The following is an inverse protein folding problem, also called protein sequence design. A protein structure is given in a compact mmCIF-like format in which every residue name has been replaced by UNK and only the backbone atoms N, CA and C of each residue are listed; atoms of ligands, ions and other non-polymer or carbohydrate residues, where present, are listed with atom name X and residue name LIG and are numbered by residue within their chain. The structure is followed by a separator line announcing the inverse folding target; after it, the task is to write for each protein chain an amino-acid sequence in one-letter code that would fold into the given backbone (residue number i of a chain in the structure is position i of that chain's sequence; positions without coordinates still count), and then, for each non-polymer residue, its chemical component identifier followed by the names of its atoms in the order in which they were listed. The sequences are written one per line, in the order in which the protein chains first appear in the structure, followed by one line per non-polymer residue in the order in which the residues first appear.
data_IF_558322625550
#
_entry.id   IF_558322625550
#
_cell.length_a   1.000
_cell.length_b   1.000
_cell.length_c   1.000
_cell.angle_alpha   90.00
_cell.angle_beta   90.00
_cell.angle_gamma   90.00
#
_symmetry.space_group_name_H-M   'P 1'
#
loop_
_entity.id
_entity.type
_entity.pdbx_description
1 polymer ?
#
# COMPACT_ATOMS: atom_id res chain seq x y z
N UNK A 1 -1.11 26.06 -33.80
CA UNK A 1 -0.41 24.82 -33.15
C UNK A 1 -0.28 24.81 -31.84
N UNK A 2 -1.28 24.16 -30.83
CA UNK A 2 -1.47 23.83 -29.66
C UNK A 2 -0.80 22.62 -29.45
N UNK A 3 -0.16 23.30 -28.01
CA UNK A 3 1.49 22.51 -27.63
C UNK A 3 0.82 21.69 -26.22
N UNK A 4 0.03 20.23 -26.76
CA UNK A 4 -0.29 19.19 -25.93
C UNK A 4 0.36 18.86 -24.72
N UNK A 5 1.19 19.63 -23.77
CA UNK A 5 1.81 19.19 -22.56
C UNK A 5 0.96 18.56 -21.66
N UNK A 6 0.65 17.31 -21.35
CA UNK A 6 0.23 16.28 -20.64
C UNK A 6 1.03 16.85 -19.25
N UNK A 7 0.85 16.88 -18.11
CA UNK A 7 1.42 17.29 -17.34
C UNK A 7 2.01 15.73 -17.05
N UNK A 8 3.22 16.13 -16.72
CA UNK A 8 4.47 15.04 -16.10
C UNK A 8 4.24 14.68 -14.55
N UNK A 9 3.33 13.30 -14.41
CA UNK A 9 2.32 13.17 -13.01
C UNK A 9 3.64 12.60 -12.06
N UNK A 10 4.04 13.45 -11.11
CA UNK A 10 5.20 12.80 -10.48
C UNK A 10 5.06 12.40 -9.31
N UNK A 11 4.02 12.14 -9.36
CA UNK A 11 3.26 11.49 -7.94
C UNK A 11 4.14 9.75 -8.04
N UNK A 12 5.10 9.94 -6.89
CA UNK A 12 5.75 9.28 -6.32
C UNK A 12 5.24 8.57 -5.67
N UNK A 13 3.34 8.32 -5.63
CA UNK A 13 3.04 7.39 -4.60
C UNK A 13 2.38 6.17 -5.80
N UNK A 14 3.00 5.02 -5.90
CA UNK A 14 2.75 4.13 -6.12
C UNK A 14 1.11 4.23 -6.23
N UNK A 15 0.66 3.75 -7.24
CA UNK A 15 -1.40 3.69 -6.94
C UNK A 15 -1.64 2.52 -6.49
N UNK A 16 -2.12 2.46 -5.29
CA UNK A 16 -2.86 1.32 -4.48
C UNK A 16 -3.15 0.48 -5.35
N UNK A 17 -3.89 0.54 -6.23
CA UNK A 17 -3.69 -0.65 -7.59
C UNK A 17 -2.22 -1.52 -8.04
N UNK A 18 -1.60 -0.24 -8.05
CA UNK A 18 -0.18 -1.01 -8.39
C UNK A 18 0.37 -1.54 -7.12
N UNK A 19 0.12 -1.10 -6.09
CA UNK A 19 0.36 -1.94 -4.53
C UNK A 19 0.36 -2.98 -4.28
N UNK A 20 -1.01 -3.25 -4.96
CA UNK A 20 -2.12 -4.76 -4.81
C UNK A 20 -1.62 -5.32 -6.36
N UNK A 21 -0.99 -5.15 -7.42
CA UNK A 21 -0.44 -5.82 -8.42
C UNK A 21 0.51 -6.20 -7.94
N UNK A 22 1.76 -5.84 -7.76
CA UNK A 22 2.64 -6.49 -7.01
C UNK A 22 2.65 -6.97 -6.03
N UNK A 23 1.94 -7.30 -4.82
CA UNK A 23 1.61 -7.97 -3.66
C UNK A 23 0.21 -8.84 -4.11
N UNK A 24 -0.18 -9.68 -4.85
CA UNK A 24 -1.25 -10.16 -5.44
C UNK A 24 -1.35 -11.64 -4.73
N UNK A 25 0.10 -12.38 -4.32
CA UNK A 25 0.09 -13.58 -3.54
C UNK A 25 0.15 -13.42 -2.16
N UNK A 26 -0.21 -12.22 -1.69
CA UNK A 26 0.00 -11.79 -0.17
C UNK A 26 -1.33 -11.59 0.69
N UNK A 27 -2.65 -11.59 -0.70
CA UNK A 27 -3.90 -11.16 -0.04
C UNK A 27 -4.75 -12.21 -1.33
N UNK A 28 -5.83 -12.08 -0.90
CA UNK A 28 -7.14 -12.42 -1.42
C UNK A 28 -8.04 -11.08 -1.76
N UNK A 29 -8.73 -11.24 -2.77
CA UNK A 29 -9.65 -10.22 -3.55
C UNK A 29 -11.28 -10.90 -3.25
N UNK A 30 -12.28 -11.06 -2.54
CA UNK A 30 -13.09 -11.48 -2.90
C UNK A 30 -14.34 -10.52 -4.21
N UNK A 31 -15.39 -10.99 -4.06
CA UNK A 31 -15.82 -10.72 -5.52
C UNK A 31 -16.70 -9.07 -5.10
N UNK A 32 -17.02 -8.93 -3.72
CA UNK A 32 -16.99 -7.69 -3.51
C UNK A 32 -16.22 -6.62 -3.05
N UNK A 33 -15.15 -6.85 -3.41
CA UNK A 33 -14.18 -5.65 -3.48
C UNK A 33 -13.36 -5.56 -2.28
N UNK A 34 -13.71 -6.56 -1.15
CA UNK A 34 -12.73 -6.49 0.00
C UNK A 34 -11.40 -7.25 0.00
N UNK A 35 -10.57 -6.81 0.73
CA UNK A 35 -9.06 -7.40 0.50
C UNK A 35 -9.09 -8.44 2.07
N UNK A 36 -8.63 -9.79 1.82
CA UNK A 36 -8.44 -10.36 2.86
C UNK A 36 -7.27 -10.76 3.33
N UNK A 37 -6.55 -10.51 4.42
CA UNK A 37 -5.27 -11.10 4.38
C UNK A 37 -5.07 -11.97 5.45
N UNK A 38 -4.21 -12.95 5.50
CA UNK A 38 -3.98 -13.93 6.62
C UNK A 38 -3.34 -13.57 7.09
N UNK A 39 -3.73 -13.28 8.57
CA UNK A 39 -3.05 -13.05 9.83
C UNK A 39 -2.13 -14.06 10.65
N UNK A 40 -1.95 -15.39 10.37
CA UNK A 40 -1.39 -15.97 10.86
C UNK A 40 -0.23 -16.29 10.07
N UNK A 41 -0.11 -15.77 8.88
CA UNK A 41 1.21 -15.62 8.36
C UNK A 41 2.39 -14.18 9.21
N UNK A 42 3.79 -14.97 9.35
CA UNK A 42 4.80 -14.62 10.15
C UNK A 42 4.92 -13.28 9.18
N UNK A 43 4.98 -13.22 7.69
CA UNK A 43 5.75 -12.07 6.85
C UNK A 43 4.58 -11.14 7.47
N UNK A 44 2.86 -11.33 7.25
CA UNK A 44 1.95 -10.14 7.41
C UNK A 44 2.35 -9.70 8.91
N UNK A 45 2.49 -10.18 9.64
CA UNK A 45 2.19 -9.76 11.35
C UNK A 45 3.65 -9.28 11.35
N UNK A 46 4.87 -9.89 10.92
CA UNK A 46 5.90 -8.58 11.13
C UNK A 46 5.40 -7.36 10.22
N UNK A 47 5.57 -6.88 8.76
CA UNK A 47 4.94 -6.32 7.96
C UNK A 47 3.92 -5.16 8.64
N UNK A 48 2.84 -5.94 9.63
CA UNK A 48 2.13 -4.88 10.09
C UNK A 48 2.63 -4.36 11.19
N UNK A 49 3.65 -4.81 12.36
CA UNK A 49 3.91 -4.37 13.42
C UNK A 49 4.98 -3.20 12.83
N UNK A 50 5.90 -3.32 11.47
CA UNK A 50 7.26 -2.37 11.09
C UNK A 50 6.17 -1.23 10.99
N UNK A 51 4.69 -1.36 10.77
CA UNK A 51 3.94 -0.01 10.16
C UNK A 51 3.25 0.25 11.23
N UNK A 52 2.86 -0.42 12.46
CA UNK A 52 2.77 0.51 13.87
C UNK A 52 3.56 1.13 14.67
N UNK A 53 4.81 0.57 14.66
CA UNK A 53 5.94 1.21 15.30
C UNK A 53 6.56 2.36 14.58
N UNK A 54 6.35 2.76 13.71
CA UNK A 54 6.57 3.49 12.62
C UNK A 54 5.33 4.92 13.40
N UNK A 55 4.25 4.81 13.57
CA UNK A 55 3.07 5.13 14.13
C UNK A 55 3.50 5.66 15.24
N UNK A 56 3.96 4.64 16.37
CA UNK A 56 4.88 5.25 17.75
C UNK A 56 5.11 5.79 17.59
N UNK A 57 6.60 5.99 16.79
CA UNK A 57 8.10 6.69 16.26
C UNK A 57 7.12 8.16 16.20
N UNK A 58 5.93 8.44 15.72
CA UNK A 58 5.37 9.80 15.44
C UNK A 58 4.83 10.44 16.52
N UNK A 59 4.23 9.66 17.30
CA UNK A 59 3.14 10.05 18.57
C UNK A 59 4.09 10.42 19.53
N UNK A 60 5.54 9.49 19.73
CA UNK A 60 6.36 10.22 21.03
C UNK A 60 7.39 11.25 20.19
N UNK A 61 7.30 11.55 19.08
CA UNK A 61 8.19 12.51 18.64
C UNK A 61 7.33 13.70 18.34
N UNK A 62 6.30 13.99 18.88
CA UNK A 62 4.93 14.95 18.46
C UNK A 62 4.72 15.72 19.87
#
# INVERSE_FOLDING_TARGET
MFWNTKPKDNSKNSSLEQVLKDNKSKFKVNRDGFISIDLASQDALKAIREQVDKIEDIAVKA
#
